data_IF_805386106541
#
_entry.id   IF_805386106541
#
_cell.length_a   1.000
_cell.length_b   1.000
_cell.length_c   1.000
_cell.angle_alpha   90.00
_cell.angle_beta   90.00
_cell.angle_gamma   90.00
#
_symmetry.space_group_name_H-M   'P 1'
#
loop_
_entity.id
_entity.type
_entity.pdbx_description
1 polymer ?
#
# COMPACT_ATOMS: atom_id res chain seq x y z
N UNK A 1 -9.13 10.18 6.37
CA UNK A 1 -8.67 9.02 5.49
C UNK A 1 -8.51 9.11 4.08
N UNK A 2 -9.43 8.27 3.42
CA UNK A 2 -9.27 8.22 1.99
C UNK A 2 -9.15 9.28 1.06
N UNK A 3 -9.26 10.43 1.40
CA UNK A 3 -9.23 11.81 0.55
C UNK A 3 -7.70 12.08 0.61
N UNK A 4 -6.67 12.07 1.88
CA UNK A 4 -5.32 12.32 2.37
C UNK A 4 -4.83 11.08 1.36
N UNK A 5 -5.19 10.46 1.18
CA UNK A 5 -4.45 8.72 0.49
C UNK A 5 -4.49 9.07 -0.35
N UNK A 6 -5.79 9.78 -1.16
CA UNK A 6 -5.82 9.76 -2.79
C UNK A 6 -4.72 11.68 -3.07
N UNK A 7 -4.70 12.45 -2.22
CA UNK A 7 -3.94 13.55 -2.46
C UNK A 7 -2.44 13.00 -2.46
N UNK A 8 -2.04 12.52 -1.30
CA UNK A 8 -0.24 12.37 -1.09
C UNK A 8 -0.19 11.38 -2.34
N UNK A 9 -0.96 10.39 -2.82
CA UNK A 9 -0.68 9.72 -3.82
C UNK A 9 -0.35 10.43 -4.58
N UNK A 10 -1.05 11.04 -5.25
CA UNK A 10 -1.01 12.14 -6.64
C UNK A 10 -0.10 12.52 -6.38
N UNK A 11 0.31 13.45 -5.08
CA UNK A 11 1.65 14.01 -5.00
C UNK A 11 3.17 13.84 -5.07
N UNK A 12 2.82 12.41 -4.87
CA UNK A 12 4.29 11.69 -4.62
C UNK A 12 4.56 11.46 -6.67
N UNK A 13 3.50 10.44 -7.24
CA UNK A 13 3.23 10.45 -9.01
C UNK A 13 3.84 11.66 -9.27
N UNK A 14 3.32 13.29 -8.87
CA UNK A 14 3.72 14.43 -9.55
C UNK A 14 4.69 14.57 -9.67
N UNK A 15 5.15 14.92 -8.25
CA UNK A 15 6.13 15.59 -7.99
C UNK A 15 7.55 14.78 -6.98
N UNK A 16 7.79 13.91 -6.63
CA UNK A 16 8.30 12.60 -5.97
C UNK A 16 8.85 11.68 -7.29
N UNK A 17 8.39 11.24 -7.99
CA UNK A 17 8.63 9.89 -8.99
C UNK A 17 9.08 10.74 -10.27
N UNK A 18 9.11 11.97 -10.73
CA UNK A 18 9.63 12.22 -11.83
C UNK A 18 11.84 12.84 -11.47
N UNK A 19 11.47 13.62 -10.36
CA UNK A 19 13.13 13.99 -9.99
C UNK A 19 13.51 12.76 -9.06
N UNK A 20 12.48 11.83 -8.59
CA UNK A 20 13.42 10.34 -8.21
C UNK A 20 13.93 9.30 -9.38
N UNK A 21 13.23 9.45 -10.46
CA UNK A 21 13.26 8.66 -11.54
C UNK A 21 14.34 9.22 -12.48
N UNK A 22 14.62 10.45 -12.71
CA UNK A 22 15.99 11.21 -13.26
C UNK A 22 17.15 10.73 -12.66
N UNK A 23 17.25 10.74 -10.99
CA UNK A 23 18.68 10.78 -10.42
C UNK A 23 18.70 9.26 -10.50
N UNK A 24 17.39 8.19 -10.44
CA UNK A 24 17.74 7.16 -10.30
C UNK A 24 18.65 6.37 -11.67
N UNK A 25 17.96 6.93 -12.99
CA UNK A 25 18.95 6.82 -13.94
C UNK A 25 20.24 7.07 -14.51
N UNK A 26 20.31 8.14 -13.61
CA UNK A 26 21.77 8.42 -13.77
C UNK A 26 23.14 8.04 -13.18
N UNK A 27 22.00 7.24 -12.35
CA UNK A 27 23.36 5.85 -11.55
C UNK A 27 22.81 4.58 -11.92
N UNK A 28 22.26 4.45 -12.48
CA UNK A 28 21.61 2.72 -12.47
C UNK A 28 21.13 2.36 -11.78
N UNK A 29 20.23 3.09 -10.75
CA UNK A 29 19.84 2.45 -9.37
C UNK A 29 18.48 2.11 -9.90
N UNK A 30 18.32 0.91 -9.17
CA UNK A 30 16.89 -0.40 -9.31
C UNK A 30 16.09 -0.39 -8.01
N UNK A 31 16.94 -0.43 -6.99
CA UNK A 31 17.14 0.00 -5.41
C UNK A 31 17.31 0.67 -4.55
N UNK A 32 16.41 0.83 -3.56
CA UNK A 32 16.97 1.88 -2.51
C UNK A 32 18.53 1.82 -2.21
N UNK A 33 19.10 1.03 -1.58
CA UNK A 33 20.18 0.86 -1.69
C UNK A 33 21.68 1.71 -2.87
N UNK A 34 21.18 1.07 -4.02
CA UNK A 34 21.70 1.76 -4.95
C UNK A 34 21.37 2.87 -5.29
N UNK A 35 20.53 3.51 -4.84
CA UNK A 35 20.38 5.10 -4.54
C UNK A 35 20.95 5.27 -3.62
N UNK A 36 21.30 5.04 -2.08
CA UNK A 36 21.88 5.95 -1.44
C UNK A 36 23.57 5.77 -1.95
N UNK A 37 24.29 4.39 -2.63
CA UNK A 37 25.06 4.55 -2.93
C UNK A 37 25.71 5.38 -3.97
N UNK A 38 25.41 5.66 -5.00
CA UNK A 38 24.53 6.74 -6.05
C UNK A 38 24.43 8.13 -5.65
N UNK A 39 23.90 8.19 -4.50
CA UNK A 39 24.43 9.82 -4.07
C UNK A 39 24.64 10.32 -2.64
N UNK A 40 25.00 9.37 -1.63
CA UNK A 40 25.50 9.71 -0.50
C UNK A 40 27.01 9.57 -0.50
N UNK A 41 27.15 8.10 -1.25
CA UNK A 41 28.77 7.30 -1.26
C UNK A 41 29.47 7.53 -2.34
N UNK A 42 29.07 8.35 -3.54
CA UNK A 42 29.50 8.54 -4.80
C UNK A 42 30.54 7.72 -5.62
N UNK A 43 31.91 8.41 -5.77
CA UNK A 43 32.94 7.16 -6.16
C UNK A 43 33.14 7.01 -5.21
N UNK A 44 33.25 6.43 -3.68
CA UNK A 44 33.97 5.87 -2.63
C UNK A 44 34.39 4.41 -3.73
N UNK A 45 35.63 4.24 -2.99
CA UNK A 45 35.82 2.86 -3.72
C UNK A 45 35.23 1.71 -2.71
N UNK A 46 35.14 2.04 -1.49
CA UNK A 46 34.12 1.07 -0.42
C UNK A 46 32.85 1.20 -0.57
N UNK A 47 32.22 1.80 -1.21
CA UNK A 47 31.00 2.08 -1.54
C UNK A 47 30.15 0.93 -1.48
N UNK A 48 30.73 -0.36 -1.96
CA UNK A 48 29.73 -1.90 -2.23
C UNK A 48 29.79 -2.55 -1.02
N UNK A 49 30.51 -2.17 0.25
CA UNK A 49 30.63 -3.04 1.09
C UNK A 49 30.26 -1.84 2.53
N UNK A 50 29.94 -0.35 2.24
CA UNK A 50 29.68 0.66 3.40
C UNK A 50 28.51 -0.38 3.51
N UNK A 51 28.61 -0.02 5.61
CA UNK A 51 28.02 -0.65 6.67
C UNK A 51 26.18 -0.25 5.99
N UNK A 52 26.38 1.35 5.70
CA UNK A 52 25.06 2.02 5.59
C UNK A 52 24.02 1.28 4.48
N UNK A 53 24.45 0.51 3.62
CA UNK A 53 24.08 0.08 2.41
C UNK A 53 23.81 -1.29 3.10
N UNK A 54 24.39 -2.19 3.53
CA UNK A 54 23.77 -3.33 4.48
C UNK A 54 22.77 -2.81 5.25
N UNK A 55 22.73 -2.04 6.19
CA UNK A 55 21.60 -1.60 6.95
C UNK A 55 20.18 -1.41 6.64
N UNK A 56 20.87 -0.85 5.31
CA UNK A 56 19.41 -0.12 4.42
C UNK A 56 18.76 -1.30 3.77
N UNK A 57 19.51 -2.38 3.57
CA UNK A 57 19.02 -3.53 2.26
C UNK A 57 18.43 -4.15 4.03
N UNK A 58 19.11 -4.32 4.79
CA UNK A 58 18.65 -5.45 6.06
C UNK A 58 17.42 -4.98 6.60
N UNK A 59 16.99 -3.51 6.91
CA UNK A 59 15.88 -3.00 7.31
C UNK A 59 14.89 -3.04 6.13
N UNK A 60 15.43 -2.79 5.00
CA UNK A 60 14.04 -3.14 3.95
C UNK A 60 13.32 -5.12 3.67
N UNK A 61 14.51 -5.74 3.64
CA UNK A 61 14.36 -6.70 3.61
C UNK A 61 13.43 -7.73 4.92
N UNK A 62 13.54 -7.26 6.42
CA UNK A 62 13.03 -7.26 7.15
C UNK A 62 11.59 -6.63 6.92
N UNK A 63 11.83 -5.44 7.40
CA UNK A 63 10.10 -4.74 7.05
C UNK A 63 9.18 -5.25 5.90
N UNK A 64 9.75 -6.12 5.13
CA UNK A 64 9.66 -6.71 3.61
C UNK A 64 8.53 -7.89 4.20
N UNK A 65 9.53 -8.57 4.64
CA UNK A 65 9.16 -9.97 5.35
C UNK A 65 7.76 -9.90 6.53
N UNK A 66 8.11 -8.74 7.39
CA UNK A 66 6.90 -8.86 8.45
C UNK A 66 5.54 -8.28 7.79
N UNK A 67 6.15 -7.89 6.45
CA UNK A 67 4.71 -7.27 5.73
C UNK A 67 4.23 -8.73 5.49
N UNK A 68 4.87 -9.17 4.17
CA UNK A 68 4.16 -10.48 3.91
C UNK A 68 3.44 -11.22 5.16
N UNK A 69 4.08 -11.26 6.07
CA UNK A 69 3.44 -12.51 6.89
C UNK A 69 1.81 -11.91 7.41
N UNK A 70 1.95 -10.43 7.60
CA UNK A 70 0.65 -9.66 7.80
C UNK A 70 -0.69 -10.31 6.62
N UNK A 71 0.24 -10.16 5.31
CA UNK A 71 -0.52 -10.27 3.67
C UNK A 71 -1.15 -11.63 3.98
N UNK A 72 -0.02 -12.65 4.32
CA UNK A 72 -0.71 -14.13 4.64
C UNK A 72 -1.84 -14.20 5.83
N UNK A 73 -1.24 -13.84 6.66
CA UNK A 73 -2.55 -14.14 7.80
C UNK A 73 -3.85 -13.29 7.93
N UNK A 74 -3.59 -12.26 6.91
CA UNK A 74 -5.25 -11.04 6.69
C UNK A 74 -5.68 -12.48 5.91
N UNK A 75 -5.08 -12.76 4.24
CA UNK A 75 -5.32 -13.46 3.27
C UNK A 75 -6.19 -14.98 3.91
N UNK A 76 -5.62 -15.58 4.93
CA UNK A 76 -5.87 -16.90 5.44
C UNK A 76 -6.98 -16.79 6.17
N UNK A 77 -7.14 -15.55 6.68
CA UNK A 77 -8.53 -15.19 7.75
C UNK A 77 -9.69 -15.20 6.98
N UNK A 78 -9.41 -14.65 6.09
CA UNK A 78 -10.64 -14.15 4.86
C UNK A 78 -11.15 -15.24 4.35
N UNK A 79 -10.20 -16.33 3.64
CA UNK A 79 -10.71 -17.41 2.91
C UNK A 79 -11.51 -18.65 4.20
N UNK A 80 -10.75 -18.45 5.14
CA UNK A 80 -11.35 -18.89 6.80
C UNK A 80 -13.24 -18.72 6.66
N UNK A 81 -13.58 -17.42 6.89
CA UNK A 81 -14.46 -16.90 7.44
C UNK A 81 -15.72 -17.04 6.00
N UNK A 82 -14.75 -16.28 4.52
CA UNK A 82 -15.42 -16.45 3.64
C UNK A 82 -16.16 -17.75 2.77
N UNK A 83 -14.88 -19.11 3.01
CA UNK A 83 -14.86 -20.07 1.87
C UNK A 83 -14.66 -21.17 3.11
N UNK A 84 -14.95 -20.95 4.14
CA UNK A 84 -14.74 -22.47 5.26
C UNK A 84 -13.78 -23.03 5.18
N UNK A 85 -12.51 -22.85 4.46
CA UNK A 85 -11.58 -23.27 3.93
C UNK A 85 -10.50 -23.14 5.31
N UNK A 86 -9.58 -24.45 5.90
CA UNK A 86 -8.67 -24.39 6.70
C UNK A 86 -7.64 -23.38 6.51
N UNK A 87 -6.94 -22.66 7.70
CA UNK A 87 -6.27 -21.61 7.65
C UNK A 87 -4.93 -21.84 6.95
N UNK A 88 -4.54 -22.87 7.65
CA UNK A 88 -3.40 -23.38 7.33
C UNK A 88 -2.81 -23.79 5.35
N UNK A 89 -4.35 -24.48 4.98
CA UNK A 89 -4.42 -24.60 3.74
C UNK A 89 -5.01 -23.43 2.78
N UNK A 90 -5.62 -22.66 3.19
CA UNK A 90 -5.64 -20.85 2.77
C UNK A 90 -4.41 -20.25 2.49
N UNK A 91 -3.53 -19.86 3.66
CA UNK A 91 -2.51 -19.38 3.32
C UNK A 91 -1.19 -20.41 2.51
N UNK A 92 -1.31 -21.45 2.56
CA UNK A 92 -0.86 -22.65 1.95
C UNK A 92 -1.00 -22.39 0.19
N UNK A 93 -1.91 -22.07 -0.07
CA UNK A 93 -2.79 -22.21 -1.27
C UNK A 93 -1.92 -20.71 -1.68
N UNK A 94 -2.27 -19.76 -0.72
CA UNK A 94 -1.88 -18.15 -1.31
C UNK A 94 -0.09 -18.49 -1.50
N UNK A 95 0.29 -18.78 -0.62
CA UNK A 95 1.81 -18.51 -0.89
C UNK A 95 2.21 -18.85 -2.29
N UNK A 96 1.59 -20.23 -2.81
CA UNK A 96 2.18 -21.04 -3.97
C UNK A 96 1.54 -20.24 -4.93
N UNK A 97 0.28 -19.80 -5.29
CA UNK A 97 0.00 -19.02 -6.65
C UNK A 97 0.66 -18.03 -6.46
N UNK A 98 1.22 -16.80 -5.42
CA UNK A 98 1.80 -16.25 -5.47
C UNK A 98 3.48 -16.05 -6.08
N UNK A 99 3.89 -16.83 -5.61
CA UNK A 99 5.36 -17.68 -5.87
C UNK A 99 4.80 -17.97 -7.41
N UNK A 100 4.26 -18.73 -7.59
CA UNK A 100 4.33 -19.12 -8.96
C UNK A 100 4.31 -18.05 -10.09
N UNK A 101 3.13 -16.95 -10.11
CA UNK A 101 3.14 -16.17 -10.52
C UNK A 101 4.23 -15.38 -10.70
N UNK A 102 4.72 -14.98 -9.71
CA UNK A 102 6.04 -13.64 -9.55
C UNK A 102 7.37 -15.14 -10.28
N UNK A 103 7.78 -15.84 -10.17
CA UNK A 103 8.79 -16.79 -10.62
C UNK A 103 8.46 -16.59 -12.04
N UNK A 104 7.31 -16.91 -12.26
CA UNK A 104 7.04 -17.11 -13.61
C UNK A 104 7.20 -15.88 -14.59
N UNK A 105 6.67 -15.01 -14.34
CA UNK A 105 6.38 -13.20 -14.77
C UNK A 105 7.16 -12.16 -14.86
N UNK A 106 7.66 -12.47 -13.75
CA UNK A 106 8.59 -11.59 -12.63
C UNK A 106 8.02 -9.99 -12.60
N UNK A 107 8.88 -9.35 -12.56
CA UNK A 107 7.96 -8.21 -12.05
C UNK A 107 6.93 -7.41 -13.10
N UNK A 108 7.31 -7.77 -13.96
CA UNK A 108 6.17 -6.87 -15.45
C UNK A 108 5.04 -7.74 -15.10
N UNK A 109 4.53 -8.87 -14.77
CA UNK A 109 3.36 -9.86 -14.50
C UNK A 109 2.78 -9.28 -13.40
N UNK A 110 4.31 -9.06 -11.95
CA UNK A 110 3.04 -8.87 -11.07
C UNK A 110 2.55 -7.37 -11.48
N UNK A 111 3.11 -6.33 -11.62
CA UNK A 111 2.56 -4.51 -12.20
C UNK A 111 1.58 -4.69 -12.67
N UNK A 112 1.32 -5.94 -13.79
CA UNK A 112 0.00 -6.22 -14.67
C UNK A 112 -1.38 -6.76 -13.62
N UNK A 113 -0.51 -7.73 -12.77
CA UNK A 113 -2.00 -8.34 -11.88
C UNK A 113 -2.58 -7.37 -11.23
N UNK A 114 -1.01 -6.09 -10.77
CA UNK A 114 -1.92 -5.41 -9.73
C UNK A 114 -2.77 -4.38 -10.62
N UNK A 115 -2.08 -4.09 -11.54
CA UNK A 115 -3.74 -2.90 -12.09
C UNK A 115 -4.68 -3.98 -12.10
N UNK A 116 -4.87 -4.66 -12.80
CA UNK A 116 -5.87 -5.87 -13.00
C UNK A 116 -6.84 -5.68 -11.67
N UNK A 117 -5.84 -5.95 -10.95
CA UNK A 117 -6.80 -6.35 -9.19
C UNK A 117 -7.36 -4.84 -8.65
N UNK A 118 -6.49 -3.96 -9.03
CA UNK A 118 -7.05 -2.72 -8.68
C UNK A 118 -8.22 -2.04 -9.82
N UNK A 119 -8.46 -2.43 -10.75
CA UNK A 119 -9.70 -2.21 -11.63
C UNK A 119 -11.05 -3.07 -10.89
N UNK A 120 -10.63 -4.43 -10.63
CA UNK A 120 -11.26 -5.52 -10.18
C UNK A 120 -11.80 -4.89 -8.30
N UNK A 121 -11.03 -4.21 -7.54
CA UNK A 121 -11.46 -3.29 -6.38
C UNK A 121 -12.52 -2.53 -6.68
N UNK A 122 -12.38 -1.61 -7.45
CA UNK A 122 -12.81 -0.27 -8.12
C UNK A 122 -14.40 -0.68 -8.54
N UNK A 123 -14.31 -1.77 -9.01
CA UNK A 123 -15.65 -2.42 -9.56
C UNK A 123 -16.16 -2.87 -8.11
N UNK A 124 -15.95 -3.90 -7.02
CA UNK A 124 -16.40 -4.02 -6.00
C UNK A 124 -16.79 -3.82 -5.47
N UNK A 125 -15.80 -1.82 -4.99
CA UNK A 125 -16.07 -1.22 -4.14
C UNK A 125 -17.40 -0.37 -4.32
N UNK A 126 -17.48 -0.03 -6.12
CA UNK A 126 -19.11 0.64 -6.52
C UNK A 126 -19.78 -0.42 -6.37
N UNK A 127 -20.17 -1.87 -6.39
CA UNK A 127 -20.75 -2.84 -6.18
C UNK A 127 -21.07 -2.81 -4.98
N UNK A 128 -20.34 -2.80 -3.70
CA UNK A 128 -20.96 -2.70 -2.55
C UNK A 128 -21.23 -1.54 -2.07
N UNK A 129 -21.03 -0.30 -2.54
CA UNK A 129 -21.51 0.95 -2.23
C UNK A 129 -22.75 1.28 -2.66
N UNK A 130 -23.14 0.73 -3.90
CA UNK A 130 -24.66 0.53 -4.60
C UNK A 130 -25.30 -0.17 -3.27
N UNK A 131 -25.62 -1.51 -3.35
CA UNK A 131 -25.74 -2.43 -2.96
C UNK A 131 -26.24 -1.16 -1.63
N UNK A 132 -25.19 -1.00 -0.87
CA UNK A 132 -25.39 -0.77 0.66
C UNK A 132 -26.36 0.62 0.71
N UNK A 133 -25.69 0.99 -0.30
CA UNK A 133 -26.52 2.42 -0.20
C UNK A 133 -27.99 2.59 -0.45
N UNK A 134 -28.42 0.92 -1.52
CA UNK A 134 -29.78 0.95 -1.41
C UNK A 134 -30.54 0.69 -0.38
N UNK A 135 -29.76 -0.41 0.45
CA UNK A 135 -30.36 -1.15 1.56
C UNK A 135 -30.25 -0.31 2.39
N UNK A 136 -29.71 0.75 2.23
CA UNK A 136 -29.84 1.75 3.61
C UNK A 136 -31.15 2.56 3.41
N UNK A 137 -32.15 2.77 2.08
CA UNK A 137 -32.90 3.86 1.93
C UNK A 137 -32.73 4.80 0.91
N UNK A 138 -31.37 4.31 0.05
CA UNK A 138 -30.43 5.56 -0.73
C UNK A 138 -29.70 6.56 0.02
N UNK A 139 -28.97 7.32 0.00
CA UNK A 139 -27.97 8.44 -0.40
C UNK A 139 -28.69 9.46 0.71
N UNK A 140 -29.59 10.08 0.75
CA UNK A 140 -30.43 10.60 1.31
C UNK A 140 -31.06 10.22 2.80
N UNK A 141 -31.02 8.79 3.14
CA UNK A 141 -30.80 8.45 4.54
C UNK A 141 -30.10 8.73 5.14
N UNK A 142 -28.60 8.55 4.57
CA UNK A 142 -27.45 9.58 5.51
C UNK A 142 -27.84 10.72 6.54
N UNK A 143 -28.39 11.44 5.58
CA UNK A 143 -29.18 12.68 6.82
C UNK A 143 -30.45 12.00 7.80
N UNK A 144 -30.69 11.26 7.61
CA UNK A 144 -31.44 10.41 8.64
C UNK A 144 -30.65 9.83 9.91
N UNK A 145 -29.37 9.52 10.23
CA UNK A 145 -28.55 9.25 10.88
C UNK A 145 -28.55 10.22 11.72
N UNK A 146 -28.39 11.59 11.89
CA UNK A 146 -28.45 12.30 12.88
C UNK A 146 -29.31 12.34 13.60
N UNK A 147 -30.55 12.02 13.27
CA UNK A 147 -32.02 11.98 14.49
C UNK A 147 -31.94 10.81 14.99
N UNK A 148 -31.39 9.87 14.69
CA UNK A 148 -31.15 8.41 15.64
C UNK A 148 -30.67 8.80 17.03
N UNK A 149 -31.32 8.57 18.13
CA UNK A 149 -30.94 8.15 18.96
C UNK A 149 -29.48 7.67 19.21
N UNK A 150 -28.25 8.14 19.88
CA UNK A 150 -27.19 7.53 20.13
C UNK A 150 -26.00 7.33 19.00
N UNK A 151 -26.68 7.93 17.92
CA UNK A 151 -25.34 8.14 16.38
C UNK A 151 -25.33 9.58 16.32
N UNK A 152 -25.77 10.66 17.07
CA UNK A 152 -25.19 11.59 17.11
C UNK A 152 -23.44 11.72 16.86
N UNK A 153 -22.77 10.98 17.30
CA UNK A 153 -20.89 11.04 17.58
C UNK A 153 -21.01 10.73 16.27
N UNK A 154 -21.48 10.25 14.78
CA UNK A 154 -20.97 10.30 13.61
C UNK A 154 -20.84 11.70 12.75
N UNK A 155 -21.60 12.58 12.99
CA UNK A 155 -21.38 13.59 12.61
C UNK A 155 -20.51 14.78 13.22
N UNK A 156 -19.99 14.05 15.16
CA UNK A 156 -19.37 15.40 15.86
C UNK A 156 -17.76 14.92 15.32
N UNK A 157 -16.72 15.90 15.17
CA UNK A 157 -15.33 15.33 15.07
C UNK A 157 -14.88 14.89 15.76
N UNK A 158 -15.02 15.14 17.06
CA UNK A 158 -14.70 14.69 18.21
C UNK A 158 -15.06 13.48 19.04
N UNK A 159 -15.91 12.84 17.98
CA UNK A 159 -17.28 11.92 18.62
C UNK A 159 -16.52 10.69 19.04
N UNK A 160 -15.99 9.69 18.35
CA UNK A 160 -15.96 8.25 18.81
C UNK A 160 -14.55 8.50 18.80
N UNK A 161 -13.75 9.30 17.75
CA UNK A 161 -12.42 9.45 17.70
C UNK A 161 -11.82 10.75 17.76
N UNK A 162 -11.24 11.77 18.79
CA UNK A 162 -10.42 12.96 18.44
C UNK A 162 -9.94 13.16 17.20
N UNK A 163 -10.46 14.37 16.61
CA UNK A 163 -10.07 14.91 15.02
C UNK A 163 -8.55 14.84 15.29
N UNK A 164 -7.54 15.22 15.90
CA UNK A 164 -6.00 15.26 16.13
C UNK A 164 -5.71 13.56 15.63
N UNK A 165 -6.31 12.36 16.87
CA UNK A 165 -5.89 11.33 16.60
C UNK A 165 -6.35 10.54 14.76
N UNK A 166 -7.53 10.91 14.30
CA UNK A 166 -7.84 10.78 12.91
C UNK A 166 -7.17 11.58 11.92
N UNK A 167 -6.70 12.75 12.28
CA UNK A 167 -5.98 13.43 11.30
C UNK A 167 -4.25 12.95 11.19
N UNK A 168 -3.24 12.34 12.66
CA UNK A 168 -2.50 11.80 12.77
C UNK A 168 -2.34 10.18 12.13
N UNK A 169 -3.55 9.47 12.00
CA UNK A 169 -3.47 8.15 11.53
C UNK A 169 -3.73 8.28 10.33
N UNK A 170 -4.55 9.41 9.73
CA UNK A 170 -4.31 9.63 8.35
C UNK A 170 -3.50 10.41 7.78
N UNK A 171 -2.51 11.09 8.08
CA UNK A 171 -1.00 12.32 7.69
C UNK A 171 -0.12 10.80 7.52
N UNK A 172 0.38 9.98 8.67
CA UNK A 172 0.83 9.09 8.62
C UNK A 172 0.62 7.80 7.78
N UNK A 173 -0.79 7.70 7.38
CA UNK A 173 -0.84 6.28 6.19
C UNK A 173 -0.62 7.52 4.62
N UNK A 174 -0.44 8.48 4.80
CA UNK A 174 -0.64 9.31 3.39
C UNK A 174 0.75 9.71 3.15
N UNK A 175 1.62 9.30 4.19
CA UNK A 175 3.30 10.17 4.07
C UNK A 175 4.06 8.73 3.99
N UNK A 176 3.18 7.86 4.20
CA UNK A 176 4.36 6.52 3.96
C UNK A 176 4.17 5.81 2.56
N UNK A 177 3.02 6.63 1.41
CA UNK A 177 3.08 6.56 0.48
C UNK A 177 4.52 7.16 -0.68
N UNK A 178 5.26 8.44 0.31
CA UNK A 178 6.35 8.82 -0.24
C UNK A 178 7.31 8.48 0.17
N UNK A 179 7.43 7.27 1.09
CA UNK A 179 8.41 6.85 1.61
C UNK A 179 9.02 5.19 1.49
N UNK A 180 7.81 4.63 0.88
CA UNK A 180 7.64 3.49 1.44
C UNK A 180 8.81 2.39 0.05
N UNK A 181 9.54 2.16 0.32
CA UNK A 181 10.62 1.43 -0.67
C UNK A 181 9.74 0.40 -1.68
N UNK A 182 8.33 -0.46 -1.34
CA UNK A 182 8.31 -1.18 -2.51
C UNK A 182 7.07 0.18 -3.69
N UNK A 183 6.45 1.56 -3.34
CA UNK A 183 6.66 2.85 -4.24
C UNK A 183 7.63 2.99 -4.78
N UNK A 184 8.36 3.26 -4.40
CA UNK A 184 9.97 3.99 -4.78
C UNK A 184 10.47 3.33 -6.12
N UNK A 185 10.44 1.39 -5.61
CA UNK A 185 11.23 0.53 -6.72
C UNK A 185 10.29 0.72 -7.86
N UNK A 186 9.12 1.21 -7.76
CA UNK A 186 7.98 1.42 -9.41
C UNK A 186 8.46 2.75 -10.00
N UNK A 187 9.25 3.82 -9.46
CA UNK A 187 9.40 4.56 -10.00
C UNK A 187 11.18 4.55 -10.51
N UNK A 188 11.85 3.71 -9.93
CA UNK A 188 12.98 3.29 -10.39
C UNK A 188 12.73 2.34 -11.63
N UNK A 189 11.63 1.33 -11.43
CA UNK A 189 11.70 0.90 -13.36
C UNK A 189 10.53 1.93 -14.76
N UNK A 190 10.44 2.38 -14.17
CA UNK A 190 9.47 2.96 -15.65
C UNK A 190 11.09 3.59 -16.45
N UNK A 191 10.83 3.07 -17.35
CA UNK A 191 11.75 3.54 -18.77
C UNK A 191 10.85 4.98 -19.28
#
# INVERSE_FOLDING_TARGET
MAVLLVIFSWMSWRWIGPPLRRFAAAWDALTIPDYIRGRILGDNPDAERHPLLLLSASVIVFASLLYLLAIFKGAGHLFQIFLGVPYEVAVGVTLLVVVLYTSIGGFVSVVRTDAIQGVLMLIGAMTIFYFVTQAAGGIRSVGKLTDMPGKEYLFDLNGAVPFAVLLGVSLSGALKLIVDPRQLSRFYGLK
#
